data_IF_414139918393
#
_entry.id   IF_414139918393
#
_cell.length_a   1.000
_cell.length_b   1.000
_cell.length_c   1.000
_cell.angle_alpha   90.00
_cell.angle_beta   90.00
_cell.angle_gamma   90.00
#
_symmetry.space_group_name_H-M   'P 1'
#
loop_
_entity.id
_entity.type
_entity.pdbx_description
1 polymer ?
#
# COMPACT_ATOMS: atom_id res chain seq x y z
N UNK A 1 31.04 2.11 -2.51
CA UNK A 1 29.23 1.45 -1.63
C UNK A 1 28.94 2.76 -0.97
N UNK A 2 28.28 3.93 -1.70
CA UNK A 2 28.04 4.67 -1.16
C UNK A 2 26.50 4.28 -0.24
N UNK A 3 26.39 3.86 1.01
CA UNK A 3 25.06 3.79 1.74
C UNK A 3 24.53 5.03 1.69
N UNK A 4 23.30 5.69 1.06
CA UNK A 4 22.75 7.06 0.82
C UNK A 4 23.00 7.45 -0.39
N UNK A 5 22.86 7.29 -1.32
CA UNK A 5 22.56 8.48 -2.43
C UNK A 5 21.29 9.26 -2.87
N UNK A 6 21.29 10.74 -3.05
CA UNK A 6 20.51 10.97 -3.73
C UNK A 6 18.86 9.92 -3.90
N UNK A 7 19.23 9.01 -5.19
CA UNK A 7 18.14 8.18 -5.40
C UNK A 7 18.00 7.25 -4.32
N UNK A 8 18.39 7.12 -3.15
CA UNK A 8 17.65 6.72 -2.57
C UNK A 8 16.85 7.26 -1.65
N UNK A 9 17.02 8.53 -1.32
CA UNK A 9 16.06 9.60 -0.46
C UNK A 9 15.09 9.53 -1.16
N UNK A 10 15.15 10.29 -2.50
CA UNK A 10 13.96 10.13 -3.53
C UNK A 10 13.03 8.63 -3.60
N UNK A 11 13.58 7.47 -3.91
CA UNK A 11 12.54 6.42 -4.05
C UNK A 11 12.02 6.23 -2.28
N UNK A 12 12.87 6.34 -1.53
CA UNK A 12 11.84 6.34 -0.31
C UNK A 12 10.51 7.13 0.13
N UNK A 13 10.93 8.72 -0.40
CA UNK A 13 10.21 9.96 -0.25
C UNK A 13 8.77 9.18 -1.58
N UNK A 14 9.03 9.27 -2.70
CA UNK A 14 8.14 8.11 -3.06
C UNK A 14 7.08 7.20 -3.01
N UNK A 15 8.04 6.12 -2.47
CA UNK A 15 7.33 4.90 -1.54
C UNK A 15 6.62 5.25 -0.58
N UNK A 16 6.79 6.32 0.07
CA UNK A 16 6.10 6.62 1.58
C UNK A 16 4.54 7.67 0.56
N UNK A 17 5.21 8.26 -0.32
CA UNK A 17 3.52 9.15 -0.44
C UNK A 17 2.93 8.30 -1.53
N UNK A 18 3.29 6.91 -2.27
CA UNK A 18 2.69 5.94 -3.22
C UNK A 18 1.75 5.22 -2.14
N UNK A 19 2.34 5.06 -0.95
CA UNK A 19 2.23 3.78 -0.09
C UNK A 19 0.84 4.75 0.55
N UNK A 20 1.20 6.28 1.08
CA UNK A 20 -0.26 6.97 1.44
C UNK A 20 -1.16 7.22 0.63
N UNK A 21 -1.19 6.78 -0.46
CA UNK A 21 -2.80 7.09 -1.23
C UNK A 21 -3.67 6.86 -0.91
N UNK A 22 -4.68 6.92 0.04
CA UNK A 22 -5.85 7.03 0.71
C UNK A 22 -7.09 6.40 0.26
N UNK A 23 -6.84 4.93 -0.79
CA UNK A 23 -7.80 4.21 -1.41
C UNK A 23 -9.17 3.75 -1.17
N UNK A 24 -9.21 3.48 0.43
CA UNK A 24 -10.24 3.23 1.00
C UNK A 24 -11.25 4.77 1.76
N UNK A 25 -10.53 5.50 2.12
CA UNK A 25 -11.30 6.56 2.62
C UNK A 25 -11.75 7.64 1.37
N UNK A 26 -11.30 7.76 -0.32
CA UNK A 26 -11.66 8.44 -1.17
C UNK A 26 -13.00 7.15 -1.96
N UNK A 27 -12.93 5.64 -1.62
CA UNK A 27 -13.91 5.15 -1.90
C UNK A 27 -15.14 5.72 -1.27
N UNK A 28 -14.61 5.67 0.48
CA UNK A 28 -16.13 6.18 1.28
C UNK A 28 -16.36 7.50 0.83
N UNK A 29 -15.99 8.18 0.55
CA UNK A 29 -16.16 9.83 0.68
C UNK A 29 -17.51 9.49 -0.74
N UNK A 30 -16.21 8.90 -1.92
CA UNK A 30 -17.08 9.29 -3.28
C UNK A 30 -18.49 8.19 -3.35
N UNK A 31 -18.50 7.30 -2.53
CA UNK A 31 -19.62 6.23 -2.92
C UNK A 31 -20.53 6.54 -1.94
N UNK A 32 -20.47 6.60 -0.44
CA UNK A 32 -21.36 6.81 0.71
C UNK A 32 -21.52 8.34 0.79
N UNK A 33 -20.67 9.19 1.00
CA UNK A 33 -20.29 10.70 1.46
C UNK A 33 -19.74 10.49 2.76
N UNK A 34 -19.39 9.21 3.29
CA UNK A 34 -18.65 9.40 4.77
C UNK A 34 -17.38 8.72 4.91
N UNK A 35 -16.75 9.29 6.02
CA UNK A 35 -15.34 8.94 6.44
C UNK A 35 -15.41 7.24 6.65
N UNK A 36 -14.46 6.66 6.10
CA UNK A 36 -14.70 5.10 6.40
C UNK A 36 -13.89 4.71 7.72
N UNK A 37 -13.11 5.75 8.22
CA UNK A 37 -12.72 5.34 9.39
C UNK A 37 -13.99 5.80 10.73
N UNK A 38 -14.61 6.03 10.26
CA UNK A 38 -16.12 6.10 11.69
C UNK A 38 -16.96 4.97 10.92
N UNK A 39 -16.79 4.24 10.19
CA UNK A 39 -17.72 3.26 9.72
C UNK A 39 -17.26 1.91 9.96
N UNK A 40 -18.25 1.04 10.47
CA UNK A 40 -17.73 -0.80 10.09
C UNK A 40 -16.73 -1.11 11.27
N UNK A 41 -15.11 -1.56 11.42
CA UNK A 41 -14.33 -1.60 12.31
C UNK A 41 -13.44 -0.61 12.37
N UNK A 42 -14.06 0.64 11.44
CA UNK A 42 -12.93 1.58 11.80
C UNK A 42 -11.61 2.13 10.74
N UNK A 43 -11.43 0.63 9.93
CA UNK A 43 -9.83 0.42 9.73
C UNK A 43 -9.85 1.23 8.09
N UNK A 44 -9.40 1.67 7.77
CA UNK A 44 -9.79 2.58 6.07
C UNK A 44 -8.76 1.43 5.34
N UNK A 45 -9.38 0.33 5.13
CA UNK A 45 -8.70 -0.83 4.18
C UNK A 45 -9.48 -1.44 3.46
N UNK A 46 -9.38 -2.04 2.38
CA UNK A 46 -10.15 -2.85 2.09
C UNK A 46 -11.49 -4.20 2.24
N UNK A 47 -10.97 -4.73 3.71
CA UNK A 47 -11.69 -5.61 4.51
C UNK A 47 -13.09 -5.05 4.78
N UNK A 48 -12.72 -3.33 5.70
CA UNK A 48 -13.77 -2.76 5.99
C UNK A 48 -14.71 -1.96 4.78
N UNK A 49 -13.92 -1.57 4.11
CA UNK A 49 -14.42 -0.76 2.69
C UNK A 49 -15.99 -2.17 2.10
N UNK A 50 -14.90 -2.93 2.14
CA UNK A 50 -16.00 -4.75 1.55
C UNK A 50 -17.22 -4.94 2.45
N UNK A 51 -17.04 -4.82 3.62
CA UNK A 51 -18.08 -4.90 4.49
C UNK A 51 -19.23 -3.51 4.86
N UNK A 52 -19.13 -2.58 4.52
CA UNK A 52 -19.72 -0.87 5.07
C UNK A 52 -19.89 0.02 3.51
N UNK A 53 -18.98 -0.40 2.55
CA UNK A 53 -19.60 0.00 1.40
C UNK A 53 -19.71 -0.67 0.21
N UNK A 54 -19.57 -2.10 0.06
CA UNK A 54 -19.77 -2.76 -0.82
C UNK A 54 -18.79 -3.61 -1.29
N UNK A 55 -18.67 -5.23 -1.48
CA UNK A 55 -18.08 -6.44 -2.33
C UNK A 55 -17.61 -5.16 -3.35
N UNK A 56 -17.84 -4.77 -4.26
CA UNK A 56 -16.84 -4.15 -5.47
C UNK A 56 -15.97 -3.45 -5.09
N UNK A 57 -16.64 -2.15 -4.04
CA UNK A 57 -15.66 -1.21 -3.70
C UNK A 57 -14.49 -1.63 -3.14
N UNK A 58 -14.98 -2.74 -1.67
CA UNK A 58 -13.38 -3.51 -1.17
C UNK A 58 -12.65 -4.24 -2.00
N UNK A 59 -12.94 -4.98 -3.04
CA UNK A 59 -12.47 -5.62 -4.17
C UNK A 59 -11.28 -4.30 -4.86
N UNK A 60 -11.85 -3.00 -5.13
CA UNK A 60 -11.12 -2.36 -6.41
C UNK A 60 -10.30 -1.54 -5.07
N UNK A 61 -10.27 -1.21 -3.73
CA UNK A 61 -9.36 -0.56 -3.04
C UNK A 61 -8.99 -1.53 -2.69
N UNK A 62 -8.85 -2.84 -2.25
CA UNK A 62 -7.65 -4.08 -2.27
C UNK A 62 -6.72 -4.08 -3.24
N UNK A 63 -7.39 -3.95 -4.54
CA UNK A 63 -6.22 -3.83 -5.87
C UNK A 63 -5.60 -2.85 -6.07
N UNK A 64 -6.25 -1.34 -5.46
CA UNK A 64 -5.44 -0.42 -5.33
C UNK A 64 -4.20 -0.45 -4.24
N UNK A 65 -4.85 -0.80 -3.05
CA UNK A 65 -3.66 -1.42 -2.14
C UNK A 65 -2.50 -2.43 -1.97
N UNK A 66 -2.94 -3.44 -2.99
CA UNK A 66 -1.50 -4.53 -3.66
C UNK A 66 -1.23 -3.33 -4.71
N UNK A 67 -1.58 -2.90 -6.01
CA UNK A 67 -0.75 -1.83 -6.49
C UNK A 67 0.22 -0.89 -6.16
N UNK A 68 0.10 -0.23 -5.24
CA UNK A 68 0.34 0.48 -4.22
C UNK A 68 2.34 0.41 -3.39
N UNK A 69 1.46 -1.20 -3.26
CA UNK A 69 2.42 -1.36 -2.83
C UNK A 69 3.89 -2.10 -3.60
N UNK A 70 3.03 -3.06 -4.93
CA UNK A 70 3.94 -3.37 -5.97
C UNK A 70 4.34 -2.06 -6.32
N UNK A 71 3.96 -1.08 -6.91
CA UNK A 71 4.50 0.29 -7.28
C UNK A 71 5.53 0.77 -6.66
N UNK A 72 5.51 0.42 -5.34
CA UNK A 72 6.84 1.37 -4.69
C UNK A 72 8.10 0.56 -5.15
N UNK A 73 8.06 -1.03 -5.11
CA UNK A 73 8.87 -1.74 -5.33
C UNK A 73 9.89 -1.48 -6.51
N UNK A 74 9.05 -1.51 -7.61
CA UNK A 74 9.26 -1.22 -8.69
C UNK A 74 10.17 0.07 -9.21
N UNK A 75 9.36 1.27 -8.29
CA UNK A 75 9.83 2.75 -9.08
C UNK A 75 11.08 2.48 -7.96
N UNK A 76 11.49 2.15 -6.90
CA UNK A 76 13.25 1.77 -6.69
C UNK A 76 13.80 1.06 -7.21
N UNK A 77 13.39 -0.20 -7.81
CA UNK A 77 13.93 -0.67 -8.48
C UNK A 77 14.86 0.03 -10.21
N UNK A 78 13.89 0.64 -10.02
CA UNK A 78 13.73 1.69 -11.71
C UNK A 78 15.05 2.52 -11.51
N UNK A 79 15.44 3.07 -10.10
CA UNK A 79 15.72 4.67 -9.83
C UNK A 79 17.08 4.21 -8.97
N UNK A 80 17.39 2.93 -8.07
CA UNK A 80 18.17 2.57 -7.43
C UNK A 80 19.22 1.40 -7.45
N UNK A 81 20.30 0.91 -7.37
CA UNK A 81 20.98 -0.11 -8.21
C UNK A 81 20.88 -1.58 -6.57
N UNK A 82 20.68 -2.68 -6.77
CA UNK A 82 20.40 -3.13 -5.67
C UNK A 82 19.50 -3.42 -5.10
N UNK A 83 19.16 -4.84 -4.23
CA UNK A 83 18.09 -5.53 -3.40
C UNK A 83 17.88 -4.59 -2.56
N UNK A 84 18.61 -3.74 -2.08
CA UNK A 84 18.80 -2.98 -0.30
C UNK A 84 16.92 -2.22 -0.47
N UNK A 85 17.57 -1.01 -1.45
CA UNK A 85 16.47 -0.20 -1.47
C UNK A 85 15.33 -0.53 -2.15
N UNK A 86 14.98 -1.40 -2.54
CA UNK A 86 13.78 -2.32 -3.72
C UNK A 86 13.23 -2.55 -1.80
N UNK A 87 13.97 -3.46 -0.78
CA UNK A 87 13.16 -4.25 0.43
C UNK A 87 12.64 -2.75 1.25
N UNK A 88 13.46 -1.42 1.29
CA UNK A 88 13.53 -0.54 2.07
C UNK A 88 12.39 0.21 1.64
N UNK A 89 12.05 0.39 0.49
CA UNK A 89 10.61 1.48 -0.18
C UNK A 89 9.78 0.30 -0.27
N UNK A 90 9.77 -0.99 -0.18
CA UNK A 90 8.09 -1.63 0.08
C UNK A 90 7.92 -1.60 2.09
N UNK A 91 8.94 -1.54 2.50
CA UNK A 91 8.95 -1.62 3.92
C UNK A 91 7.98 0.39 4.14
N UNK A 92 9.15 1.32 3.66
CA UNK A 92 7.93 2.81 3.09
C UNK A 92 7.38 2.54 3.31
N UNK A 93 6.48 2.01 2.08
CA UNK A 93 5.39 1.82 1.64
C UNK A 93 4.14 1.55 2.27
N UNK A 94 4.80 0.51 3.24
CA UNK A 94 3.65 -0.02 3.85
C UNK A 94 3.72 0.66 5.11
N UNK A 95 4.54 1.39 6.01
CA UNK A 95 4.83 2.65 6.17
C UNK A 95 3.64 3.94 6.07
N UNK A 96 3.82 4.12 4.94
CA UNK A 96 3.19 4.90 4.41
C UNK A 96 1.30 4.61 4.42
N UNK A 97 0.81 3.05 3.73
CA UNK A 97 -0.16 3.15 4.15
C UNK A 97 -0.82 3.27 5.73
N UNK A 98 0.03 2.46 7.00
CA UNK A 98 -0.50 2.67 7.99
C UNK A 98 -0.57 3.83 8.50
N UNK A 99 0.43 4.98 8.28
CA UNK A 99 0.34 6.59 8.84
C UNK A 99 0.36 7.43 7.19
N UNK A 100 -0.65 7.28 6.48
CA UNK A 100 -0.58 8.19 5.76
C UNK A 100 -0.91 9.70 5.48
N UNK A 101 0.22 10.42 5.45
CA UNK A 101 0.36 11.40 5.23
C UNK A 101 -0.93 12.61 4.98
N UNK A 102 -1.74 12.13 4.00
CA UNK A 102 -2.86 12.84 3.39
C UNK A 102 -4.61 12.27 4.78
N UNK A 103 -4.05 11.44 5.53
CA UNK A 103 -5.04 11.08 6.50
C UNK A 103 -4.57 11.76 7.85
N UNK A 104 -3.68 11.79 8.77
CA UNK A 104 -3.36 12.59 9.96
C UNK A 104 -2.79 11.77 10.35
N UNK A 105 -2.21 10.54 9.39
CA UNK A 105 -1.27 9.46 9.53
C UNK A 105 -2.71 8.42 10.95
N UNK A 106 -3.82 8.35 10.30
CA UNK A 106 -4.44 7.44 10.33
C UNK A 106 -5.29 6.79 9.31
N UNK A 107 -4.09 5.84 8.81
CA UNK A 107 -4.22 4.50 7.96
C UNK A 107 -4.80 3.28 8.35
N UNK A 108 -4.45 2.32 7.17
CA UNK A 108 -4.68 0.78 7.37
C UNK A 108 -3.69 -0.47 8.35
N UNK A 109 -4.16 -1.40 8.14
CA UNK A 109 -3.42 -2.18 8.72
C UNK A 109 -1.72 -3.01 7.46
N UNK A 110 -2.00 -2.40 6.30
CA UNK A 110 -1.01 -2.91 5.35
C UNK A 110 -1.31 -4.05 5.04
N UNK A 111 -1.82 -4.98 5.02
CA UNK A 111 -2.12 -6.55 4.97
C UNK A 111 -1.99 -6.58 2.92
N UNK A 112 -3.20 -5.85 2.21
CA UNK A 112 -3.19 -5.44 1.22
C UNK A 112 -1.46 -5.24 0.41
N UNK A 113 -0.77 -3.78 1.09
CA UNK A 113 -0.32 -3.67 0.47
C UNK A 113 1.49 -4.22 0.59
N UNK A 114 0.88 -5.23 1.88
CA UNK A 114 2.73 -5.86 1.84
C UNK A 114 2.71 -7.17 1.02
N UNK A 115 1.18 -7.49 0.82
CA UNK A 115 1.08 -8.43 -0.53
C UNK A 115 1.57 -7.91 -1.92
N UNK A 116 0.93 -6.73 -2.27
CA UNK A 116 2.10 -5.87 -3.16
C UNK A 116 3.59 -5.90 -3.14
N UNK A 117 4.01 -5.73 -2.14
CA UNK A 117 5.30 -5.37 -1.95
C UNK A 117 6.12 -7.14 -2.34
N UNK A 118 5.53 -7.72 -1.77
CA UNK A 118 6.25 -9.49 -1.44
C UNK A 118 5.87 -9.70 -3.22
N UNK A 119 4.66 -9.65 -3.70
CA UNK A 119 4.73 -9.98 -5.09
C UNK A 119 5.63 -9.27 -6.10
N UNK A 120 6.05 -7.93 -5.72
CA UNK A 120 6.90 -7.04 -6.58
C UNK A 120 8.59 -8.08 -6.29
N UNK A 121 8.89 -8.04 -5.32
CA UNK A 121 10.00 -8.81 -4.85
C UNK A 121 10.44 -10.04 -4.96
N UNK A 122 9.30 -10.88 -4.91
CA UNK A 122 9.05 -12.38 -5.20
C UNK A 122 8.30 -13.29 -5.68
N UNK A 123 8.23 -13.00 -7.14
CA UNK A 123 6.97 -13.17 -7.67
C UNK A 123 6.66 -14.62 -7.51
N UNK A 124 7.60 -15.33 -8.02
CA UNK A 124 7.55 -17.20 -8.27
C UNK A 124 6.97 -17.40 -6.67
N UNK A 125 7.43 -17.21 -5.71
CA UNK A 125 6.68 -17.75 -4.25
C UNK A 125 5.42 -16.79 -3.84
N UNK A 126 5.61 -15.56 -4.20
CA UNK A 126 3.98 -14.73 -3.81
C UNK A 126 2.64 -15.52 -4.14
N UNK A 127 3.08 -15.83 -5.85
CA UNK A 127 1.62 -16.01 -5.99
C UNK A 127 1.12 -17.01 -5.08
N UNK A 128 1.58 -18.20 -5.02
CA UNK A 128 0.68 -19.32 -4.47
C UNK A 128 0.91 -19.04 -3.05
N UNK A 129 1.25 -18.33 -2.22
CA UNK A 129 1.24 -18.18 -0.84
C UNK A 129 -0.06 -16.99 -0.92
N UNK A 130 -0.14 -16.14 -1.58
CA UNK A 130 -1.21 -15.24 -1.52
C UNK A 130 -2.65 -15.36 -1.87
N UNK A 131 -2.46 -16.85 -2.59
CA UNK A 131 -3.95 -17.50 -2.79
C UNK A 131 -4.43 -18.51 -1.42
N UNK A 132 -3.52 -19.01 -0.53
CA UNK A 132 -3.72 -19.31 0.67
C UNK A 132 -4.65 -18.09 1.62
N UNK A 133 -4.01 -16.61 1.40
CA UNK A 133 -5.18 -16.05 2.18
C UNK A 133 -5.82 -15.20 1.40
N UNK A 134 -6.69 -15.24 0.70
CA UNK A 134 -7.87 -15.04 -0.44
C UNK A 134 -9.05 -16.00 0.01
#
# INVERSE_FOLDING_TARGET
MAWFSFDWIGAMIMAYLIGSIPSAYVAGRLVKGKDIRDEGDRNPGAGNTYRTIGPKAGMVVGAIDIGKGALAVLLARALTDGTGPQMAAGVVAIIGHNWPIFLKLRGGRGAASALGVFIALVPIPAIPISLVWL
#
